data_IF_351666485948
#
_entry.id   IF_351666485948
#
_cell.length_a   1.000
_cell.length_b   1.000
_cell.length_c   1.000
_cell.angle_alpha   90.00
_cell.angle_beta   90.00
_cell.angle_gamma   90.00
#
_symmetry.space_group_name_H-M   'P 1'
#
loop_
_entity.id
_entity.type
_entity.pdbx_description
1 polymer ?
#
# COMPACT_ATOMS: atom_id res chain seq x y z
N UNK A 1 15.82 -9.70 -44.20
CA UNK A 1 16.55 -9.05 -43.92
C UNK A 1 15.55 -7.56 -42.89
N UNK A 2 16.24 -7.73 -41.58
CA UNK A 2 15.96 -6.77 -40.49
C UNK A 2 13.93 -5.84 -41.07
N UNK A 3 13.24 -5.47 -39.89
CA UNK A 3 13.82 -5.96 -37.99
C UNK A 3 12.38 -5.28 -37.61
N UNK A 4 12.52 -5.83 -35.99
CA UNK A 4 11.13 -5.54 -35.24
C UNK A 4 11.48 -4.23 -34.91
N UNK A 5 10.55 -3.31 -34.69
CA UNK A 5 10.20 -1.99 -34.09
C UNK A 5 8.65 -1.93 -33.77
N UNK A 6 7.55 -2.47 -33.13
CA UNK A 6 7.78 -1.80 -31.87
C UNK A 6 7.42 -2.87 -30.28
N UNK A 7 8.78 -2.61 -29.71
CA UNK A 7 8.62 -3.48 -28.53
C UNK A 7 7.81 -1.83 -27.72
N UNK A 8 6.15 -1.79 -27.70
CA UNK A 8 5.90 -0.59 -26.86
C UNK A 8 6.22 -1.50 -25.24
N UNK A 9 7.18 -0.79 -25.15
CA UNK A 9 6.55 -1.13 -23.36
C UNK A 9 5.64 -0.51 -22.66
N UNK A 10 4.83 -1.58 -22.35
CA UNK A 10 4.03 -1.79 -21.47
C UNK A 10 4.25 -1.28 -19.98
N UNK A 11 4.65 -0.03 -19.58
CA UNK A 11 4.80 0.69 -18.71
C UNK A 11 3.28 0.05 -17.66
N UNK A 12 3.52 -0.97 -16.70
CA UNK A 12 2.41 -1.38 -16.01
C UNK A 12 1.66 -0.51 -14.96
N UNK A 13 0.75 0.67 -15.42
CA UNK A 13 0.38 1.58 -14.33
C UNK A 13 -1.47 0.99 -15.56
N UNK A 14 -1.61 -0.11 -15.49
CA UNK A 14 -2.43 -0.49 -16.47
C UNK A 14 -4.19 -0.88 -15.28
N UNK A 15 -4.63 0.45 -15.28
CA UNK A 15 -5.96 -0.10 -14.72
C UNK A 15 -6.59 1.48 -15.35
N UNK A 16 -7.75 1.48 -16.21
CA UNK A 16 -8.42 2.75 -16.51
C UNK A 16 -9.03 3.18 -15.62
N UNK A 17 -9.11 4.56 -15.11
CA UNK A 17 -9.51 5.27 -14.01
C UNK A 17 -11.29 4.89 -13.50
N UNK A 18 -12.13 4.04 -14.67
CA UNK A 18 -13.39 3.26 -14.30
C UNK A 18 -13.28 1.64 -13.32
N UNK A 19 -11.76 0.93 -13.52
CA UNK A 19 -11.97 0.37 -12.65
C UNK A 19 -11.25 0.02 -11.47
N UNK A 20 -10.57 1.77 -11.27
CA UNK A 20 -9.69 1.68 -10.00
C UNK A 20 -10.72 3.15 -9.37
N UNK A 21 -11.71 3.34 -9.66
CA UNK A 21 -12.80 4.02 -9.04
C UNK A 21 -13.94 2.91 -8.39
N UNK A 22 -14.03 1.50 -9.24
CA UNK A 22 -15.01 0.68 -9.23
C UNK A 22 -15.30 -0.12 -7.93
N UNK A 23 -16.38 0.16 -6.96
CA UNK A 23 -16.05 -0.92 -5.63
C UNK A 23 -15.97 -2.22 -5.89
N UNK A 24 -14.78 -2.90 -5.05
CA UNK A 24 -14.20 -3.85 -5.25
C UNK A 24 -15.64 -5.55 -5.09
N UNK A 25 -16.77 -5.18 -4.86
CA UNK A 25 -18.11 -5.71 -5.25
C UNK A 25 -18.31 -5.34 -6.57
N UNK A 26 -18.78 -6.84 -7.66
CA UNK A 26 -19.41 -6.20 -8.58
C UNK A 26 -20.62 -5.77 -8.53
N UNK A 27 -20.76 -5.04 -7.47
CA UNK A 27 -22.35 -4.80 -7.40
C UNK A 27 -22.74 -3.06 -7.66
N UNK A 28 -23.43 -2.56 -7.97
CA UNK A 28 -23.91 -1.54 -8.56
C UNK A 28 -23.74 -0.25 -7.11
N UNK A 29 -23.27 1.25 -8.13
CA UNK A 29 -22.83 2.59 -7.44
C UNK A 29 -24.19 2.58 -6.41
N UNK A 30 -23.74 2.95 -4.91
CA UNK A 30 -24.78 2.92 -4.04
C UNK A 30 -24.60 4.48 -4.43
N UNK A 31 -25.97 5.24 -4.72
CA UNK A 31 -26.21 6.78 -4.73
C UNK A 31 -25.91 7.07 -3.43
N UNK A 32 -25.38 8.22 -3.10
CA UNK A 32 -25.08 9.10 -2.62
C UNK A 32 -23.95 9.17 -1.40
N UNK A 33 -23.12 7.52 -1.90
CA UNK A 33 -21.77 7.56 -1.53
C UNK A 33 -20.75 8.13 -2.06
N UNK A 34 -20.09 8.98 -1.27
CA UNK A 34 -18.70 9.58 -2.08
C UNK A 34 -17.12 8.74 -2.65
N UNK A 35 -17.40 7.88 -3.15
CA UNK A 35 -16.80 6.54 -3.49
C UNK A 35 -15.10 7.62 -4.04
N UNK A 36 -15.19 8.60 -4.78
CA UNK A 36 -14.10 9.33 -5.00
C UNK A 36 -13.10 10.22 -3.85
N UNK A 37 -13.63 10.57 -2.97
CA UNK A 37 -13.04 11.05 -1.76
C UNK A 37 -12.58 9.97 -1.25
N UNK A 38 -13.21 8.83 -1.14
CA UNK A 38 -12.17 7.52 -0.78
C UNK A 38 -11.38 7.08 -1.50
N UNK A 39 -11.46 7.21 -2.83
CA UNK A 39 -10.38 6.79 -3.41
C UNK A 39 -8.91 7.63 -3.95
N UNK A 40 -9.25 9.02 -3.85
CA UNK A 40 -8.13 9.82 -3.34
C UNK A 40 -7.34 9.87 -2.14
N UNK A 41 -8.27 9.45 -1.16
CA UNK A 41 -7.74 9.08 0.13
C UNK A 41 -6.61 8.20 0.20
N UNK A 42 -6.90 6.69 -0.46
CA UNK A 42 -6.26 6.27 -0.58
C UNK A 42 -5.04 5.67 -1.86
N UNK A 43 -5.42 6.77 -2.91
CA UNK A 43 -4.66 7.32 -3.34
C UNK A 43 -2.94 8.09 -2.96
N UNK A 44 -3.41 8.88 -1.61
CA UNK A 44 -2.51 9.65 -0.92
C UNK A 44 -2.15 8.53 0.01
N UNK A 45 -2.64 7.32 0.64
CA UNK A 45 -1.80 6.22 1.33
C UNK A 45 -0.92 5.16 0.74
N UNK A 46 -0.99 5.27 -0.72
CA UNK A 46 -0.81 4.44 -1.65
C UNK A 46 0.62 5.54 -1.85
N UNK A 47 0.95 6.66 -2.35
CA UNK A 47 1.99 7.28 -2.77
C UNK A 47 2.89 7.14 -1.26
N UNK A 48 2.20 7.46 -0.36
CA UNK A 48 3.25 7.82 0.75
C UNK A 48 3.70 5.84 1.78
N UNK A 49 2.75 5.19 1.51
CA UNK A 49 3.35 3.34 1.36
C UNK A 49 4.62 3.65 0.50
N UNK A 50 3.70 3.51 -0.67
CA UNK A 50 5.38 3.49 -1.91
C UNK A 50 7.21 3.96 -1.29
N UNK A 51 6.67 5.33 -0.65
CA UNK A 51 7.62 5.84 -0.65
C UNK A 51 8.69 5.50 0.76
N UNK A 52 7.26 5.22 1.51
CA UNK A 52 8.21 4.34 2.72
C UNK A 52 8.89 3.11 2.47
N UNK A 53 8.06 1.76 1.73
CA UNK A 53 8.64 0.81 1.09
C UNK A 53 10.23 1.08 0.59
N UNK A 54 9.99 1.95 -0.51
CA UNK A 54 11.09 2.49 -1.18
C UNK A 54 12.20 2.78 -0.43
N UNK A 55 12.10 3.64 0.62
CA UNK A 55 13.20 4.15 1.84
C UNK A 55 13.60 2.72 2.35
N UNK A 56 12.59 2.16 3.05
CA UNK A 56 12.90 0.81 3.46
C UNK A 56 13.69 -0.17 2.39
N UNK A 57 14.30 0.21 1.13
CA UNK A 57 15.16 -0.74 0.18
C UNK A 57 13.76 -1.74 -0.19
N UNK A 58 12.86 -1.80 0.12
CA UNK A 58 11.59 -2.63 -0.11
C UNK A 58 10.60 -2.29 -1.87
N UNK A 59 11.70 -2.36 -2.95
CA UNK A 59 10.80 -1.89 -4.45
C UNK A 59 11.28 -2.75 -5.32
N UNK A 60 11.03 -2.67 -6.58
CA UNK A 60 10.58 -3.29 -7.93
C UNK A 60 9.83 -3.97 -8.20
N UNK A 61 9.83 -5.28 -8.61
CA UNK A 61 8.69 -5.54 -9.20
C UNK A 61 7.92 -6.92 -8.52
N UNK A 62 8.75 -7.05 -7.07
CA UNK A 62 7.73 -7.71 -6.11
C UNK A 62 7.15 -7.00 -4.97
N UNK A 63 6.19 -5.62 -5.56
CA UNK A 63 5.21 -4.98 -4.93
C UNK A 63 4.64 -4.42 -5.86
N UNK A 64 3.65 -4.20 -5.57
CA UNK A 64 2.24 -4.07 -6.35
C UNK A 64 1.30 -2.93 -5.46
N UNK A 65 1.31 -1.58 -5.24
CA UNK A 65 0.23 -0.96 -4.29
C UNK A 65 -1.03 -0.70 -5.74
N UNK A 66 -2.18 -0.55 -5.06
CA UNK A 66 -3.31 -0.33 -5.91
C UNK A 66 -4.62 0.55 -4.71
N UNK A 67 -4.38 2.08 -4.99
CA UNK A 67 -6.13 2.75 -4.63
C UNK A 67 -6.97 2.05 -4.91
N UNK A 68 -8.45 1.78 -4.10
CA UNK A 68 -9.68 1.62 -4.26
C UNK A 68 -10.66 2.30 -3.59
N UNK A 69 -11.58 2.16 -3.97
CA UNK A 69 -12.61 2.62 -2.84
C UNK A 69 -13.71 1.55 -2.37
N UNK A 70 -14.18 1.15 -0.75
CA UNK A 70 -15.05 0.36 -0.42
C UNK A 70 -16.00 0.22 -1.03
N UNK A 71 -17.22 -0.19 -1.01
CA UNK A 71 -18.38 -0.85 -0.90
C UNK A 71 -19.36 0.84 -0.36
N UNK A 72 -18.71 1.02 0.82
CA UNK A 72 -19.49 1.96 1.93
C UNK A 72 -19.00 3.15 1.41
N UNK A 73 -17.63 3.34 0.19
CA UNK A 73 -16.77 4.86 -0.21
C UNK A 73 -15.93 4.71 0.53
N UNK A 74 -15.77 3.87 1.51
CA UNK A 74 -14.16 4.26 2.22
C UNK A 74 -13.15 4.28 0.93
N UNK A 75 -11.92 4.77 1.76
CA UNK A 75 -10.60 4.58 0.98
C UNK A 75 -9.83 3.32 1.48
N UNK A 76 -10.01 2.43 0.28
CA UNK A 76 -9.16 1.04 0.59
C UNK A 76 -7.64 0.94 0.03
N UNK A 77 -6.88 0.44 0.76
CA UNK A 77 -4.94 0.46 -0.46
C UNK A 77 -5.13 -1.25 0.00
N UNK A 78 -4.65 -1.66 -1.51
CA UNK A 78 -4.26 -3.28 -1.61
C UNK A 78 -2.81 -3.13 -1.96
N UNK A 79 -2.31 -4.24 -1.20
CA UNK A 79 -0.63 -4.19 -1.13
C UNK A 79 -0.53 -6.00 -1.61
N UNK A 80 -0.08 -6.06 -3.01
CA UNK A 80 0.39 -7.44 -3.27
C UNK A 80 2.07 -7.16 -3.04
N UNK A 81 2.44 -8.73 -2.30
CA UNK A 81 3.95 -8.74 -2.52
C UNK A 81 4.50 -9.95 -2.83
N UNK A 82 5.38 -10.49 -3.54
CA UNK A 82 6.33 -11.60 -3.56
C UNK A 82 6.17 -11.83 -2.61
N UNK A 83 6.58 -13.14 -1.73
CA UNK A 83 7.08 -13.46 -0.72
C UNK A 83 8.42 -13.37 -0.01
N UNK A 84 9.48 -13.11 -0.91
CA UNK A 84 10.61 -12.65 -0.54
C UNK A 84 10.44 -11.28 0.00
N UNK A 85 9.36 -10.05 -0.77
CA UNK A 85 9.35 -9.08 0.06
C UNK A 85 7.94 -8.87 0.99
N UNK A 86 7.49 -10.13 1.04
CA UNK A 86 6.79 -10.35 2.22
C UNK A 86 7.60 -10.54 3.86
N UNK A 87 8.78 -11.09 3.30
CA UNK A 87 9.21 -11.60 4.59
C UNK A 87 10.46 -10.35 5.14
N UNK A 88 10.72 -9.29 4.04
CA UNK A 88 11.25 -8.13 4.41
C UNK A 88 10.61 -7.40 5.21
N UNK A 89 9.35 -7.09 4.69
CA UNK A 89 8.22 -6.03 5.20
C UNK A 89 8.01 -6.71 6.55
N UNK A 90 7.72 -8.00 6.70
CA UNK A 90 7.18 -8.78 7.76
C UNK A 90 8.78 -8.09 9.21
N UNK A 91 9.82 -8.60 8.63
CA UNK A 91 10.89 -8.36 9.15
C UNK A 91 11.12 -6.94 9.73
N UNK A 92 11.14 -5.50 8.77
CA UNK A 92 11.01 -4.33 9.39
C UNK A 92 10.07 -3.77 10.54
N UNK A 93 8.80 -4.56 9.83
CA UNK A 93 7.51 -4.31 11.15
C UNK A 93 7.93 -4.92 12.81
N UNK A 94 8.27 -5.98 12.86
CA UNK A 94 8.84 -6.71 13.54
C UNK A 94 10.21 -5.64 14.23
N UNK A 95 11.30 -5.42 13.76
CA UNK A 95 12.19 -4.73 14.69
C UNK A 95 11.18 -3.01 14.87
N UNK A 96 10.77 -2.15 14.22
CA UNK A 96 10.12 -1.64 14.82
C UNK A 96 9.09 -1.80 15.95
N UNK A 97 8.55 -2.63 15.97
CA UNK A 97 7.46 -3.10 16.86
C UNK A 97 8.33 -3.66 18.41
N UNK A 98 9.27 -4.01 17.98
CA UNK A 98 10.36 -4.66 19.33
C UNK A 98 10.85 -3.12 20.34
N UNK A 99 11.37 -1.92 18.99
CA UNK A 99 11.54 -0.74 19.36
C UNK A 99 10.31 -0.09 20.38
N UNK A 100 9.74 0.24 20.09
CA UNK A 100 8.66 -0.05 20.52
C UNK A 100 8.02 -0.11 22.12
N UNK A 101 8.07 -1.37 22.31
CA UNK A 101 7.89 -2.10 23.71
C UNK A 101 9.40 -2.26 24.55
N UNK A 102 10.72 -1.51 23.54
CA UNK A 102 11.54 -1.45 24.49
C UNK A 102 11.78 0.22 24.63
N UNK A 103 10.66 0.94 24.36
CA UNK A 103 11.33 2.38 25.22
C UNK A 103 10.25 2.72 26.27
N UNK A 104 9.78 1.37 26.56
CA UNK A 104 8.44 1.26 28.07
C UNK A 104 9.69 1.54 29.32
N UNK A 105 10.94 1.12 29.16
CA UNK A 105 11.45 0.37 30.49
C UNK A 105 12.10 2.15 30.82
N UNK A 106 11.95 3.51 30.81
CA UNK A 106 12.72 4.35 31.61
C UNK A 106 11.51 5.28 32.91
N UNK A 107 11.68 4.38 33.84
CA UNK A 107 10.89 4.89 34.65
C UNK A 107 10.41 3.86 35.85
N UNK A 108 11.72 2.64 36.10
CA UNK A 108 12.42 2.42 37.37
C UNK A 108 12.20 3.80 38.40
N UNK A 109 11.37 4.39 39.53
CA UNK A 109 11.56 4.80 40.47
C UNK A 109 12.50 4.07 41.53
N UNK A 110 13.94 4.63 42.01
CA UNK A 110 14.16 4.44 42.74
C UNK A 110 13.48 4.29 44.41
N UNK A 111 13.45 3.00 44.96
CA UNK A 111 13.62 2.34 46.48
C UNK A 111 12.88 4.01 47.37
N UNK A 112 11.65 3.59 48.20
CA UNK A 112 11.62 4.01 49.35
C UNK A 112 11.46 3.21 50.32
N UNK A 113 12.47 3.13 51.27
CA UNK A 113 12.82 2.27 52.55
C UNK A 113 11.89 2.28 53.10
#
# INVERSE_FOLDING_TARGET
MSGPEHEALESGVGGSGAEELAPDTAGAWVRGVDYVAGWREATGAVAALAGALASAGVEGPGVRLRASAGDDGSGVVRLELTVPAARVVAKLASDVAAGFHGNGDVGAYPESR
#
